data_IF_852292842254
#
_entry.id   IF_852292842254
#
_cell.length_a   1.000
_cell.length_b   1.000
_cell.length_c   1.000
_cell.angle_alpha   90.00
_cell.angle_beta   90.00
_cell.angle_gamma   90.00
#
_symmetry.space_group_name_H-M   'P 1'
#
loop_
_entity.id
_entity.type
_entity.pdbx_description
1 polymer ?
#
# COMPACT_ATOMS: atom_id res chain seq x y z
N UNK A 1 -46.48 11.98 -30.36
CA UNK A 1 -46.49 11.00 -30.59
C UNK A 1 -44.74 9.82 -30.37
N UNK A 2 -44.30 9.73 -29.70
CA UNK A 2 -44.00 8.36 -28.91
C UNK A 2 -43.35 7.72 -30.05
N UNK A 3 -42.31 6.96 -30.39
CA UNK A 3 -41.26 6.42 -28.96
C UNK A 3 -40.30 6.05 -29.00
N UNK A 4 -39.40 5.69 -28.18
CA UNK A 4 -38.09 4.63 -28.42
C UNK A 4 -36.95 4.27 -29.13
N UNK A 5 -36.11 4.35 -28.59
CA UNK A 5 -34.78 3.48 -27.61
C UNK A 5 -34.39 2.54 -28.72
N UNK A 6 -33.28 2.08 -28.61
CA UNK A 6 -32.08 2.10 -27.93
C UNK A 6 -30.74 2.35 -28.63
N UNK A 7 -29.70 2.15 -27.57
CA UNK A 7 -28.38 1.59 -27.63
C UNK A 7 -27.70 0.97 -28.36
N UNK A 8 -26.23 1.57 -28.96
CA UNK A 8 -25.24 1.24 -27.95
C UNK A 8 -24.03 1.89 -28.87
N UNK A 9 -22.83 2.79 -28.37
CA UNK A 9 -21.99 1.90 -28.29
C UNK A 9 -20.93 2.65 -26.95
N UNK A 10 -21.15 2.25 -25.99
CA UNK A 10 -20.14 2.65 -25.04
C UNK A 10 -18.16 2.70 -25.29
N UNK A 11 -17.80 3.72 -25.75
CA UNK A 11 -16.49 3.66 -25.77
C UNK A 11 -15.77 4.77 -24.28
N UNK A 12 -16.38 4.27 -23.26
CA UNK A 12 -15.84 4.83 -22.27
C UNK A 12 -14.33 4.16 -22.28
N UNK A 13 -13.76 4.72 -22.68
CA UNK A 13 -11.78 4.87 -22.42
C UNK A 13 -12.11 4.75 -21.23
N UNK A 14 -11.79 3.87 -20.17
CA UNK A 14 -11.41 3.68 -19.25
C UNK A 14 -10.17 3.39 -18.99
N UNK A 15 -9.65 3.97 -19.35
CA UNK A 15 -8.34 4.72 -19.06
C UNK A 15 -7.90 4.28 -17.41
N UNK A 16 -7.09 2.31 -17.24
CA UNK A 16 -7.33 2.34 -16.19
C UNK A 16 -6.27 2.59 -15.29
N UNK A 17 -6.49 3.64 -14.57
CA UNK A 17 -5.80 3.65 -13.03
C UNK A 17 -4.67 3.12 -13.34
N UNK A 18 -3.68 3.14 -13.79
CA UNK A 18 -2.14 3.21 -13.88
C UNK A 18 -1.42 3.83 -13.38
N UNK A 19 -2.07 4.91 -13.54
CA UNK A 19 -1.23 6.51 -12.71
C UNK A 19 -1.38 6.39 -11.60
N UNK A 20 -2.40 6.19 -10.71
CA UNK A 20 -2.47 6.11 -9.81
C UNK A 20 -1.02 5.09 -8.53
N UNK A 21 -0.35 4.05 -9.31
CA UNK A 21 0.34 3.00 -8.54
C UNK A 21 1.75 3.84 -8.95
N UNK A 22 1.97 4.58 -10.38
CA UNK A 22 3.55 5.58 -10.27
C UNK A 22 3.27 6.85 -10.73
N UNK A 23 2.17 7.41 -10.47
CA UNK A 23 2.30 8.95 -10.94
C UNK A 23 2.77 9.76 -10.14
N UNK A 24 3.58 10.65 -10.74
CA UNK A 24 4.65 11.28 -11.15
C UNK A 24 5.74 11.00 -9.59
N UNK A 25 6.98 10.88 -10.36
CA UNK A 25 7.99 10.70 -9.79
C UNK A 25 8.95 12.25 -8.87
N UNK A 26 7.83 13.22 -9.10
CA UNK A 26 8.25 14.20 -8.29
C UNK A 26 8.32 13.55 -6.44
N UNK A 27 7.70 12.56 -6.47
CA UNK A 27 7.64 11.95 -4.77
C UNK A 27 9.22 11.54 -4.63
N UNK A 28 9.78 11.53 -6.15
CA UNK A 28 11.57 10.66 -5.84
C UNK A 28 12.50 11.94 -5.21
N UNK A 29 12.30 13.00 -6.06
CA UNK A 29 12.62 14.27 -6.10
C UNK A 29 13.28 14.52 -4.89
N UNK A 30 12.86 14.42 -3.44
CA UNK A 30 13.76 14.84 -2.46
C UNK A 30 14.43 13.62 -1.85
N UNK A 31 14.60 12.71 -2.44
CA UNK A 31 15.68 11.33 -2.18
C UNK A 31 16.91 11.98 -3.19
N UNK A 32 17.04 12.30 -4.34
CA UNK A 32 17.96 12.62 -5.07
C UNK A 32 19.58 12.88 -4.10
N UNK A 33 19.52 13.63 -3.10
CA UNK A 33 20.47 14.34 -2.12
C UNK A 33 20.13 13.60 -0.84
N UNK A 34 19.70 12.59 -0.42
CA UNK A 34 19.57 11.76 0.57
C UNK A 34 21.00 10.88 1.06
N UNK A 35 21.13 10.53 2.10
CA UNK A 35 22.16 9.68 2.60
C UNK A 35 22.49 8.49 2.31
N UNK A 36 23.26 7.48 1.49
CA UNK A 36 23.42 6.43 1.25
C UNK A 36 22.57 5.77 2.42
N UNK A 37 22.81 5.55 3.30
CA UNK A 37 22.41 5.02 4.99
C UNK A 37 20.48 5.40 5.01
N UNK A 38 20.43 6.55 4.60
CA UNK A 38 18.73 6.96 4.59
C UNK A 38 18.25 5.81 3.35
N UNK A 39 18.65 5.71 2.30
CA UNK A 39 18.42 5.07 1.29
C UNK A 39 17.84 3.33 1.68
N UNK A 40 19.42 2.91 2.12
CA UNK A 40 19.55 1.23 3.10
C UNK A 40 18.67 0.87 3.82
N UNK A 41 18.40 2.09 4.75
CA UNK A 41 17.34 2.00 5.78
C UNK A 41 15.54 1.60 5.55
N UNK A 42 15.44 3.06 4.51
CA UNK A 42 14.43 2.56 3.47
C UNK A 42 13.82 1.33 3.23
N UNK A 43 14.77 0.76 2.18
CA UNK A 43 14.69 -0.37 1.60
C UNK A 43 14.52 -1.60 2.01
N UNK A 44 15.28 -1.94 3.67
CA UNK A 44 15.41 -2.80 4.48
C UNK A 44 13.75 -2.55 5.41
N UNK A 45 13.14 -1.52 5.85
CA UNK A 45 12.20 -1.28 6.13
C UNK A 45 10.84 -1.44 5.60
N UNK A 46 11.10 -1.10 4.27
CA UNK A 46 9.91 -1.74 3.11
C UNK A 46 9.94 -2.51 3.17
N UNK A 47 11.12 -3.57 2.89
CA UNK A 47 11.12 -5.19 2.65
C UNK A 47 10.37 -6.07 3.62
N UNK A 48 10.99 -5.59 5.07
CA UNK A 48 10.37 -5.94 6.18
C UNK A 48 8.79 -5.74 6.58
N UNK A 49 8.51 -4.38 5.99
CA UNK A 49 7.12 -3.99 6.20
C UNK A 49 6.34 -4.95 5.34
N UNK A 50 6.93 -5.24 3.71
CA UNK A 50 5.85 -6.03 2.77
C UNK A 50 5.94 -7.22 2.91
N UNK A 51 7.06 -7.93 4.07
CA UNK A 51 7.31 -9.44 4.18
C UNK A 51 5.89 -9.58 5.92
N UNK A 52 5.74 -8.38 6.66
CA UNK A 52 5.12 -8.88 7.46
C UNK A 52 3.25 -8.78 6.55
N UNK A 53 3.36 -7.75 5.28
CA UNK A 53 1.94 -7.79 5.22
C UNK A 53 1.61 -9.24 4.01
N UNK A 54 2.56 -9.55 3.96
CA UNK A 54 1.89 -10.78 2.99
C UNK A 54 1.76 -11.50 4.23
N UNK A 55 2.08 -11.92 5.40
CA UNK A 55 1.59 -12.86 6.57
C UNK A 55 0.28 -12.46 6.98
N UNK A 56 -0.17 -10.90 6.56
CA UNK A 56 -1.65 -10.78 7.25
C UNK A 56 -2.42 -10.95 6.12
N UNK A 57 -1.29 -10.83 4.41
CA UNK A 57 -2.89 -11.59 3.31
C UNK A 57 -2.94 -13.01 3.55
N UNK A 58 -1.90 -14.14 3.69
CA UNK A 58 -1.61 -15.19 4.09
C UNK A 58 -2.97 -15.61 4.89
N UNK A 59 -3.26 -14.99 6.31
CA UNK A 59 -3.37 -15.48 7.39
C UNK A 59 -5.31 -15.16 6.97
N UNK A 60 -5.17 -14.02 6.15
CA UNK A 60 -6.67 -13.75 5.63
C UNK A 60 -7.44 -14.85 4.37
N UNK A 61 -6.08 -15.15 3.75
CA UNK A 61 -6.77 -16.09 2.43
C UNK A 61 -7.05 -18.01 3.42
N UNK A 62 -6.57 -17.84 4.74
CA UNK A 62 -6.73 -18.77 5.46
C UNK A 62 -8.04 -19.00 6.27
N UNK A 63 -8.15 -17.95 6.90
CA UNK A 63 -9.72 -17.55 7.43
C UNK A 63 -10.45 -17.65 6.66
N UNK A 64 -10.30 -16.69 5.07
CA UNK A 64 -11.55 -17.36 4.01
C UNK A 64 -12.06 -18.36 3.96
N UNK A 65 -10.77 -19.12 3.50
CA UNK A 65 -10.74 -20.44 3.19
C UNK A 65 -11.84 -21.62 4.01
N UNK A 66 -11.90 -20.98 5.45
CA UNK A 66 -12.68 -21.84 6.29
C UNK A 66 -13.94 -20.68 6.53
N UNK A 67 -14.29 -19.65 5.83
CA UNK A 67 -15.78 -18.57 5.70
C UNK A 67 -16.34 -19.80 5.74
N UNK A 68 -17.82 -20.24 6.25
CA UNK A 68 -18.83 -21.22 5.76
C UNK A 68 -19.88 -20.56 4.98
N UNK A 69 -20.00 -19.21 4.67
CA UNK A 69 -20.92 -18.50 4.12
C UNK A 69 -20.23 -17.17 3.48
N UNK A 70 -20.97 -16.60 2.89
CA UNK A 70 -21.08 -14.80 2.11
C UNK A 70 -21.45 -14.06 2.81
N UNK A 71 -22.18 -13.84 4.86
CA UNK A 71 -21.95 -12.93 5.74
C UNK A 71 -20.33 -13.21 6.26
N UNK A 72 -20.31 -14.31 6.52
CA UNK A 72 -18.98 -15.00 7.22
C UNK A 72 -17.74 -14.70 6.55
N UNK A 73 -17.98 -14.59 5.21
CA UNK A 73 -16.53 -14.04 4.20
C UNK A 73 -16.52 -12.50 3.98
N UNK A 74 -17.34 -11.66 4.24
CA UNK A 74 -17.86 -10.42 4.97
C UNK A 74 -16.80 -9.61 5.99
N UNK A 75 -17.46 -10.50 6.91
CA UNK A 75 -17.01 -10.61 8.16
C UNK A 75 -15.08 -10.49 8.05
N UNK A 76 -15.04 -11.74 7.88
CA UNK A 76 -13.26 -12.19 7.13
C UNK A 76 -12.74 -10.69 6.67
N UNK A 77 -13.24 -10.23 5.55
CA UNK A 77 -12.71 -9.11 5.05
C UNK A 77 -12.84 -7.85 5.47
N UNK A 78 -14.16 -7.73 6.57
CA UNK A 78 -13.91 -6.15 6.97
C UNK A 78 -12.45 -6.42 8.09
N UNK A 79 -12.76 -7.79 8.93
CA UNK A 79 -11.46 -7.90 10.17
C UNK A 79 -9.65 -7.57 9.14
N UNK A 80 -10.22 -8.36 8.07
CA UNK A 80 -8.84 -8.27 7.24
C UNK A 80 -8.51 -6.79 7.21
N UNK A 81 -9.43 -5.83 6.43
CA UNK A 81 -9.11 -4.23 6.12
C UNK A 81 -8.89 -3.42 7.38
N UNK A 82 -9.09 -3.67 8.64
CA UNK A 82 -8.93 -3.12 9.63
C UNK A 82 -7.76 -3.22 10.01
N UNK A 83 -7.17 -4.65 9.97
CA UNK A 83 -6.09 -5.26 10.18
C UNK A 83 -5.00 -4.72 9.31
N UNK A 84 -5.09 -4.53 8.39
CA UNK A 84 -4.06 -4.26 7.10
C UNK A 84 -4.15 -2.40 7.34
N UNK A 85 -5.12 -2.07 7.85
CA UNK A 85 -5.04 -0.35 7.65
C UNK A 85 -4.26 0.03 9.14
N UNK A 86 -4.80 -0.65 10.47
CA UNK A 86 -4.03 -0.26 11.37
C UNK A 86 -2.78 -0.96 11.45
N UNK A 87 -2.00 -2.14 10.81
CA UNK A 87 -0.36 -2.55 10.35
C UNK A 87 -0.03 -1.63 9.51
N UNK A 88 -0.99 -1.29 8.70
CA UNK A 88 -0.27 -0.15 7.56
C UNK A 88 0.58 1.14 8.02
N UNK A 89 -0.61 2.00 9.09
CA UNK A 89 -0.63 2.70 9.93
C UNK A 89 0.98 2.74 11.48
N UNK A 90 0.64 1.45 11.82
CA UNK A 90 2.43 1.10 12.90
C UNK A 90 2.99 1.31 11.65
N UNK A 91 3.80 0.32 10.56
CA UNK A 91 4.87 0.48 9.93
C UNK A 91 4.95 1.68 9.21
N UNK A 92 3.81 2.30 8.99
CA UNK A 92 4.66 3.84 7.92
C UNK A 92 4.69 4.64 9.43
N UNK A 93 4.44 4.67 10.34
CA UNK A 93 4.90 5.34 11.99
C UNK A 93 6.33 4.64 11.80
N UNK A 94 6.67 3.45 12.21
CA UNK A 94 7.65 2.99 12.87
C UNK A 94 8.80 3.04 11.56
N UNK A 95 9.08 3.30 9.90
CA UNK A 95 9.57 3.55 8.68
C UNK A 95 9.95 5.46 9.20
N UNK A 96 9.07 5.81 9.42
CA UNK A 96 9.32 7.38 9.91
C UNK A 96 10.55 7.61 10.68
N UNK A 97 9.86 6.65 12.01
CA UNK A 97 10.46 6.69 13.19
C UNK A 97 12.22 6.78 12.67
N UNK A 98 12.30 5.40 12.20
CA UNK A 98 13.41 4.66 11.46
C UNK A 98 14.46 6.06 10.58
N UNK A 99 13.92 6.72 10.03
CA UNK A 99 13.90 7.62 8.94
C UNK A 99 14.79 9.15 10.22
N UNK A 100 13.93 9.56 10.93
CA UNK A 100 14.04 10.18 11.69
C UNK A 100 15.58 10.19 12.64
N UNK A 101 15.55 8.78 13.10
CA UNK A 101 16.95 8.23 13.37
C UNK A 101 18.28 8.44 12.45
N UNK A 102 17.83 8.23 11.41
CA UNK A 102 18.91 7.94 10.12
C UNK A 102 19.67 8.89 9.86
N UNK A 103 18.62 10.06 10.04
CA UNK A 103 19.08 11.64 9.86
C UNK A 103 19.79 11.91 10.51
N UNK A 104 19.55 12.19 11.85
CA UNK A 104 20.15 12.44 13.38
C UNK A 104 21.70 11.91 13.53
N UNK A 105 21.80 10.96 12.89
CA UNK A 105 23.15 10.28 13.10
C UNK A 105 24.20 11.92 12.48
N UNK A 106 25.11 11.87 13.53
CA UNK A 106 25.89 13.11 12.60
C UNK A 106 27.29 12.66 11.63
N UNK A 107 27.38 13.12 11.24
CA UNK A 107 28.30 12.96 9.52
C UNK A 107 29.58 13.08 10.64
N UNK A 108 30.00 11.92 10.70
CA UNK A 108 31.47 11.72 11.32
C UNK A 108 32.60 12.96 10.67
N UNK A 109 32.90 13.86 10.58
CA UNK A 109 33.87 14.44 9.66
C UNK A 109 34.88 13.56 9.42
N UNK A 110 35.68 13.66 8.18
CA UNK A 110 37.08 12.82 7.86
C UNK A 110 37.98 14.18 7.74
#
# INVERSE_FOLDING_TARGET
MADGKTADDAQTKTTGSSDFLFGNGEWAQPFSGAPLKMYATLRKEALEAMARYLQIQIEYLEKLAKCDGPADALACQSEFVRKAATHSFEEGKHIADKLRDSMSAPAADK
#
